data_IF_722771464512
#
_entry.id   IF_722771464512
#
_cell.length_a   1.000
_cell.length_b   1.000
_cell.length_c   1.000
_cell.angle_alpha   90.00
_cell.angle_beta   90.00
_cell.angle_gamma   90.00
#
_symmetry.space_group_name_H-M   'P 1'
#
loop_
_entity.id
_entity.type
_entity.pdbx_description
1 polymer ?
#
# COMPACT_ATOMS: atom_id res chain seq x y z
N UNK A 1 11.06 -6.22 -14.48
CA UNK A 1 11.44 -6.70 -13.54
C UNK A 1 11.81 -6.38 -12.38
N UNK A 2 12.85 -5.83 -12.38
CA UNK A 2 14.36 -5.99 -11.38
C UNK A 2 13.67 -5.32 -10.55
N UNK A 3 13.20 -3.78 -10.64
CA UNK A 3 12.67 -3.29 -9.71
C UNK A 3 11.80 -3.89 -8.84
N UNK A 4 11.01 -4.73 -9.07
CA UNK A 4 10.08 -5.66 -8.46
C UNK A 4 10.54 -7.43 -7.86
N UNK A 5 11.72 -7.90 -8.32
CA UNK A 5 12.08 -8.66 -7.82
C UNK A 5 12.93 -8.33 -6.97
N UNK A 6 14.27 -7.73 -7.17
CA UNK A 6 15.24 -7.52 -6.45
C UNK A 6 14.04 -6.62 -4.76
N UNK A 7 13.51 -5.87 -4.99
CA UNK A 7 13.28 -5.38 -3.28
C UNK A 7 12.03 -6.24 -2.97
N UNK A 8 11.55 -7.55 -3.67
CA UNK A 8 10.68 -8.59 -3.21
C UNK A 8 11.70 -9.33 -2.38
N UNK A 9 12.43 -9.83 -2.96
CA UNK A 9 13.95 -10.97 -2.35
C UNK A 9 14.43 -10.15 -1.31
N UNK A 10 14.43 -8.94 -1.41
CA UNK A 10 15.51 -8.02 -0.04
C UNK A 10 14.21 -8.07 0.78
N UNK A 11 13.21 -7.73 0.69
CA UNK A 11 12.06 -7.92 2.30
C UNK A 11 12.20 -9.14 2.72
N UNK A 12 12.09 -10.26 1.80
CA UNK A 12 11.91 -11.83 1.97
C UNK A 12 12.79 -12.40 3.03
N UNK A 13 14.35 -11.74 2.56
CA UNK A 13 15.61 -11.83 3.41
C UNK A 13 14.91 -11.10 4.82
N UNK A 14 14.89 -10.24 4.55
CA UNK A 14 14.25 -9.07 5.93
C UNK A 14 13.43 -9.81 6.67
N UNK A 15 12.50 -9.83 6.43
CA UNK A 15 11.06 -10.73 6.95
C UNK A 15 11.39 -12.27 7.49
N UNK A 16 11.51 -13.10 6.80
CA UNK A 16 11.66 -14.29 6.81
C UNK A 16 12.36 -14.45 8.38
N UNK A 17 13.48 -14.43 8.58
CA UNK A 17 13.84 -14.55 10.20
C UNK A 17 12.90 -14.57 11.24
N UNK A 18 11.77 -13.29 10.88
CA UNK A 18 10.44 -13.29 11.91
C UNK A 18 9.71 -14.36 11.70
N UNK A 19 8.57 -14.24 10.22
CA UNK A 19 8.19 -15.73 9.82
C UNK A 19 8.56 -16.84 10.45
N UNK A 20 9.92 -17.17 10.68
CA UNK A 20 10.75 -18.64 10.49
C UNK A 20 10.23 -18.27 12.27
N UNK A 21 10.66 -17.03 12.89
CA UNK A 21 10.48 -17.00 14.48
C UNK A 21 9.12 -17.37 15.10
N UNK A 22 8.25 -17.04 14.22
CA UNK A 22 6.88 -17.13 14.81
C UNK A 22 6.10 -18.16 13.98
N UNK A 23 6.79 -19.18 13.80
CA UNK A 23 6.29 -20.16 12.88
C UNK A 23 5.01 -19.79 11.60
N UNK A 24 5.34 -19.04 10.93
CA UNK A 24 4.78 -18.81 9.26
C UNK A 24 3.74 -17.70 9.74
N UNK A 25 3.47 -16.74 10.85
CA UNK A 25 3.18 -15.57 11.44
C UNK A 25 4.06 -14.19 11.55
N UNK A 26 3.79 -13.47 11.09
CA UNK A 26 4.63 -11.84 11.23
C UNK A 26 3.84 -11.64 12.57
N UNK A 27 4.90 -11.68 13.72
CA UNK A 27 4.41 -11.05 14.83
C UNK A 27 5.40 -9.64 14.93
N UNK A 28 4.38 -8.50 15.05
CA UNK A 28 5.71 -7.26 15.19
C UNK A 28 5.15 -6.66 16.66
N UNK A 29 4.88 -5.34 16.92
CA UNK A 29 4.66 -4.96 17.87
C UNK A 29 3.53 -3.93 17.78
N UNK A 30 2.70 -3.42 18.65
CA UNK A 30 1.86 -2.31 18.92
C UNK A 30 0.50 -2.58 18.12
N UNK A 31 0.31 -1.86 16.87
CA UNK A 31 -1.50 -1.69 16.42
C UNK A 31 -1.01 -2.70 15.15
N UNK A 32 0.09 -3.28 14.36
CA UNK A 32 0.40 -4.73 14.12
C UNK A 32 -0.47 -5.88 14.14
N UNK A 33 -0.12 -6.36 15.27
CA UNK A 33 -0.57 -7.31 16.35
C UNK A 33 -1.98 -7.03 16.86
N UNK A 34 -2.38 -5.69 17.73
CA UNK A 34 -3.39 -5.33 18.46
C UNK A 34 -4.59 -5.28 17.32
N UNK A 35 -4.35 -4.36 15.71
CA UNK A 35 -5.43 -4.12 15.37
C UNK A 35 -4.85 -4.60 13.84
N UNK A 36 -4.33 -4.77 13.24
CA UNK A 36 -3.82 -4.88 11.71
C UNK A 36 -4.61 -6.64 11.65
N UNK A 37 -3.81 -7.68 12.52
CA UNK A 37 -4.27 -9.15 12.41
C UNK A 37 -5.59 -8.73 12.33
N UNK A 38 -6.27 -8.57 13.73
CA UNK A 38 -7.80 -8.76 14.22
C UNK A 38 -8.52 -8.13 13.01
N UNK A 39 -8.76 -7.33 12.75
CA UNK A 39 -9.45 -6.59 12.01
C UNK A 39 -9.21 -6.66 10.37
N UNK A 40 -7.94 -7.67 9.62
CA UNK A 40 -7.96 -8.48 8.45
C UNK A 40 -8.81 -9.67 8.57
N UNK A 41 -9.10 -10.53 9.58
CA UNK A 41 -9.54 -11.25 10.17
C UNK A 41 -10.82 -11.36 10.27
N UNK A 42 -11.11 -10.55 10.79
CA UNK A 42 -13.01 -10.22 11.04
C UNK A 42 -13.72 -9.94 9.50
N UNK A 43 -12.33 -8.32 9.23
CA UNK A 43 -13.05 -7.90 7.76
C UNK A 43 -13.60 -9.47 6.59
N UNK A 44 -12.25 -9.99 7.11
CA UNK A 44 -12.52 -11.22 6.02
C UNK A 44 -13.80 -11.97 5.81
N UNK A 45 -14.01 -12.22 7.60
CA UNK A 45 -15.08 -13.06 7.63
C UNK A 45 -16.52 -12.20 7.77
N UNK A 46 -16.76 -11.00 7.83
CA UNK A 46 -17.65 -10.29 7.29
C UNK A 46 -17.78 -10.12 6.17
N UNK A 47 -17.26 -9.67 5.44
CA UNK A 47 -17.03 -10.07 3.65
C UNK A 47 -17.61 -11.18 3.06
N UNK A 48 -17.11 -12.39 4.04
CA UNK A 48 -17.72 -13.58 3.29
C UNK A 48 -18.85 -14.32 4.14
N UNK A 49 -19.26 -13.51 5.04
CA UNK A 49 -20.48 -13.91 5.61
C UNK A 49 -21.69 -12.81 5.10
N UNK A 50 -21.50 -11.98 4.48
CA UNK A 50 -22.58 -10.98 3.89
C UNK A 50 -22.78 -9.82 4.77
N UNK A 51 -21.99 -9.84 6.25
CA UNK A 51 -22.26 -9.27 7.26
C UNK A 51 -21.70 -8.01 6.68
N UNK A 52 -22.08 -6.92 5.96
CA UNK A 52 -21.07 -5.76 5.57
C UNK A 52 -21.42 -4.32 6.02
N UNK A 53 -22.57 -4.62 6.37
CA UNK A 53 -23.55 -3.02 7.04
C UNK A 53 -23.15 -2.71 8.61
N UNK A 54 -23.15 -4.03 9.15
CA UNK A 54 -23.21 -3.64 10.87
C UNK A 54 -22.53 -4.94 11.49
N UNK A 55 -21.52 -4.83 12.44
CA UNK A 55 -20.73 -5.47 13.25
C UNK A 55 -21.56 -5.50 14.73
N UNK A 56 -21.88 -6.24 15.15
CA UNK A 56 -22.06 -6.67 16.75
C UNK A 56 -20.87 -7.27 17.41
N UNK A 57 -19.81 -7.54 16.42
CA UNK A 57 -18.72 -7.70 17.60
C UNK A 57 -17.61 -6.78 17.78
N UNK A 58 -18.27 -5.31 16.64
CA UNK A 58 -17.09 -3.85 17.02
C UNK A 58 -18.00 -3.21 18.11
N UNK A 59 -17.20 -2.89 19.45
CA UNK A 59 -18.00 -2.66 20.62
C UNK A 59 -19.57 -3.00 21.20
N UNK A 60 -20.32 -2.12 20.96
CA UNK A 60 -22.32 -2.17 21.26
C UNK A 60 -22.84 -2.37 19.92
N UNK A 61 -21.81 -2.41 18.70
CA UNK A 61 -22.61 -2.90 17.31
C UNK A 61 -21.77 -1.04 17.11
N UNK A 62 -21.49 -1.48 15.53
CA UNK A 62 -20.80 -0.19 14.67
C UNK A 62 -21.22 -0.54 13.18
N UNK A 63 -20.89 0.51 12.63
CA UNK A 63 -21.11 0.48 11.35
C UNK A 63 -19.94 -0.35 10.70
N UNK A 64 -19.64 -1.45 9.61
CA UNK A 64 -18.94 -2.22 9.66
C UNK A 64 -17.68 -1.33 8.46
N UNK A 65 -18.47 -0.72 7.76
CA UNK A 65 -17.60 -0.01 6.44
C UNK A 65 -17.07 1.49 7.10
N UNK A 66 -17.59 2.46 8.13
CA UNK A 66 -17.09 3.60 8.62
C UNK A 66 -16.09 3.06 9.51
N UNK A 67 -16.28 1.93 10.39
CA UNK A 67 -15.19 1.97 10.86
C UNK A 67 -13.68 0.71 10.47
N UNK A 68 -13.92 0.36 9.72
CA UNK A 68 -12.99 -0.36 8.84
C UNK A 68 -12.04 -0.10 7.66
N UNK A 69 -13.17 0.84 6.42
CA UNK A 69 -12.77 1.20 5.39
C UNK A 69 -11.34 1.84 5.31
N UNK A 70 -11.31 2.62 6.55
CA UNK A 70 -9.80 3.40 6.84
C UNK A 70 -8.79 2.03 6.71
N UNK A 71 -8.81 1.13 7.06
CA UNK A 71 -7.77 0.40 7.27
C UNK A 71 -7.51 -0.97 6.20
N UNK A 72 -8.68 -1.54 5.55
CA UNK A 72 -8.49 -2.42 4.93
C UNK A 72 -9.29 -2.00 3.57
N UNK A 73 -11.05 -1.97 3.84
CA UNK A 73 -11.52 -2.45 2.75
C UNK A 73 -11.06 -1.80 1.09
N UNK A 74 -10.59 -0.45 1.01
CA UNK A 74 -9.92 -0.37 -0.17
C UNK A 74 -9.10 -0.86 -0.75
N UNK A 75 -8.10 -1.38 0.19
CA UNK A 75 -6.84 -2.14 0.10
C UNK A 75 -6.71 -3.20 -1.17
N UNK A 76 -6.57 -3.33 -2.45
CA UNK A 76 -6.16 -4.33 -3.23
C UNK A 76 -5.67 -5.59 -2.11
N UNK A 77 -4.85 -5.08 -1.48
CA UNK A 77 -3.63 -6.69 -0.89
C UNK A 77 -4.59 -7.40 0.21
N UNK A 78 -5.74 -6.20 0.80
CA UNK A 78 -6.78 -7.04 1.46
C UNK A 78 -7.41 -8.21 1.15
N UNK A 79 -8.10 -7.47 -0.52
CA UNK A 79 -8.80 -8.25 -1.42
C UNK A 79 -8.41 -9.66 -1.97
N UNK A 80 -7.00 -9.85 -1.77
CA UNK A 80 -6.14 -10.99 -1.91
C UNK A 80 -6.19 -11.94 -1.29
N UNK A 81 -7.13 -11.79 0.01
CA UNK A 81 -6.94 -12.99 0.98
C UNK A 81 -8.36 -13.61 0.63
N UNK A 82 -8.78 -13.32 0.34
CA UNK A 82 -10.60 -13.79 0.06
C UNK A 82 -10.80 -15.31 -0.41
N UNK A 83 -9.22 -15.51 -1.40
CA UNK A 83 -9.80 -16.82 -1.89
C UNK A 83 -9.37 -17.99 -0.55
N UNK A 84 -8.64 -17.54 0.31
CA UNK A 84 -7.71 -18.34 1.71
C UNK A 84 -9.08 -18.36 2.60
N UNK A 85 -9.16 -19.56 3.08
CA UNK A 85 -10.16 -19.52 4.66
C UNK A 85 -9.40 -18.73 5.46
N UNK A 86 -10.55 -18.13 6.51
CA UNK A 86 -10.03 -17.62 7.81
C UNK A 86 -9.17 -17.60 8.19
N UNK A 87 -8.76 -18.67 8.66
CA UNK A 87 -7.71 -19.26 9.90
C UNK A 87 -6.33 -18.83 8.58
N UNK A 88 -6.58 -18.99 7.81
CA UNK A 88 -4.84 -18.34 6.98
C UNK A 88 -5.22 -17.18 6.80
N UNK A 89 -5.37 -15.97 7.04
CA UNK A 89 -5.58 -14.27 7.00
C UNK A 89 -4.36 -14.39 8.00
N UNK A 90 -4.11 -14.20 8.80
CA UNK A 90 -2.77 -13.97 9.69
C UNK A 90 -1.44 -14.76 9.37
N UNK A 91 -1.68 -15.43 8.65
CA UNK A 91 -0.43 -16.00 7.50
C UNK A 91 0.15 -15.23 7.12
N UNK A 92 -1.03 -14.77 5.98
CA UNK A 92 -0.85 -14.03 4.75
C UNK A 92 -0.60 -12.69 5.13
N UNK A 93 -0.55 -11.87 6.58
CA UNK A 93 -0.20 -10.64 6.85
C UNK A 93 1.55 -10.44 6.01
N UNK A 94 2.57 -11.10 6.62
CA UNK A 94 3.31 -11.04 6.21
C UNK A 94 3.70 -11.09 4.73
N UNK A 95 3.38 -11.59 4.34
CA UNK A 95 3.78 -11.91 2.95
C UNK A 95 2.86 -11.10 1.99
N UNK A 96 1.99 -10.48 2.12
CA UNK A 96 1.35 -8.93 1.97
C UNK A 96 2.53 -8.20 1.78
N UNK A 97 2.87 -8.00 2.97
CA UNK A 97 3.74 -6.76 3.60
C UNK A 97 4.89 -6.53 3.12
N UNK A 98 5.43 -8.02 2.12
CA UNK A 98 6.68 -7.91 1.69
C UNK A 98 6.30 -7.97 -0.11
N UNK A 99 5.28 -8.30 -0.16
CA UNK A 99 4.70 -7.60 -1.79
C UNK A 99 4.26 -6.47 -1.39
N UNK A 100 4.18 -6.02 -0.69
CA UNK A 100 3.68 -4.00 -0.66
C UNK A 100 5.31 -3.59 -1.11
N UNK A 101 6.59 -3.85 -0.31
CA UNK A 101 7.88 -3.32 -0.52
C UNK A 101 7.97 -3.78 -1.82
N UNK A 102 7.66 -4.57 -2.40
CA UNK A 102 8.28 -4.73 -4.32
C UNK A 102 7.12 -3.59 -4.71
N UNK A 103 5.91 -4.21 -4.87
CA UNK A 103 5.26 -3.03 -5.71
C UNK A 103 5.69 -1.43 -5.21
N UNK A 104 6.06 -1.01 -4.16
CA UNK A 104 6.15 0.36 -3.98
C UNK A 104 7.70 0.89 -4.74
N UNK A 105 8.64 -0.14 -4.65
CA UNK A 105 9.72 0.18 -5.23
C UNK A 105 9.42 0.27 -7.03
N UNK A 106 9.09 -0.42 -7.57
CA UNK A 106 8.50 -0.72 -9.01
C UNK A 106 7.42 0.57 -9.53
N UNK A 107 6.73 0.80 -8.38
CA UNK A 107 5.83 2.27 -8.42
C UNK A 107 6.90 3.75 -8.90
N UNK A 108 7.56 3.67 -7.53
CA UNK A 108 8.75 4.97 -7.75
C UNK A 108 9.68 4.59 -9.37
N UNK A 109 9.95 3.47 -9.20
CA UNK A 109 10.99 2.80 -10.81
C UNK A 109 10.22 3.54 -11.54
N UNK A 110 9.25 3.28 -11.98
CA UNK A 110 7.92 3.48 -12.66
C UNK A 110 8.27 5.15 -13.04
N UNK A 111 7.75 5.42 -12.02
CA UNK A 111 8.04 7.28 -11.90
C UNK A 111 9.60 7.95 -12.47
N UNK A 112 10.53 7.47 -11.99
CA UNK A 112 11.45 8.24 -11.66
C UNK A 112 12.51 7.43 -12.91
N UNK A 113 12.56 6.14 -13.80
CA UNK A 113 12.44 6.26 -15.06
C UNK A 113 11.51 7.39 -16.13
N UNK A 114 11.15 8.17 -16.04
CA UNK A 114 11.23 9.50 -16.67
C UNK A 114 12.11 10.27 -16.82
N UNK A 115 12.80 10.47 -15.94
CA UNK A 115 13.84 11.33 -15.44
C UNK A 115 15.45 11.14 -15.62
N UNK A 116 15.31 9.46 -15.01
CA UNK A 116 16.61 9.11 -15.11
C UNK A 116 16.83 8.11 -15.68
N UNK A 117 18.15 7.78 -16.02
CA UNK A 117 18.68 6.10 -16.45
C UNK A 117 18.15 5.38 -15.58
N UNK A 118 17.63 3.64 -16.32
CA UNK A 118 16.97 2.69 -15.42
C UNK A 118 17.57 2.28 -14.18
N UNK A 119 19.08 2.16 -14.56
CA UNK A 119 19.85 1.98 -13.07
C UNK A 119 19.40 2.80 -12.14
N UNK A 120 19.69 4.09 -12.55
CA UNK A 120 19.49 5.13 -11.09
C UNK A 120 17.92 5.15 -10.91
N UNK A 121 17.08 4.93 -11.43
CA UNK A 121 15.99 4.64 -11.47
C UNK A 121 15.48 3.43 -10.41
N UNK A 122 16.59 2.07 -10.47
CA UNK A 122 16.01 1.07 -9.99
C UNK A 122 16.52 1.49 -8.76
N UNK A 123 17.63 1.85 -8.30
CA UNK A 123 18.47 2.26 -7.05
C UNK A 123 17.27 2.93 -6.48
N UNK A 124 16.62 4.58 -6.65
CA UNK A 124 15.93 5.20 -6.40
C UNK A 124 14.80 4.47 -5.74
N UNK A 125 14.39 4.03 -6.17
CA UNK A 125 12.83 3.01 -6.38
C UNK A 125 13.38 1.70 -5.29
N UNK A 126 14.42 1.28 -5.08
CA UNK A 126 14.66 0.30 -4.24
C UNK A 126 15.04 1.33 -2.58
N UNK A 127 15.72 2.59 -2.58
CA UNK A 127 15.89 3.33 -1.52
C UNK A 127 14.47 4.07 -0.83
N UNK A 128 13.51 4.10 -1.70
CA UNK A 128 11.91 4.79 -1.72
C UNK A 128 11.16 3.61 -1.13
N UNK A 129 11.64 2.20 -1.14
CA UNK A 129 10.48 1.18 -0.46
C UNK A 129 11.27 0.93 0.65
N UNK A 130 12.85 1.11 0.89
CA UNK A 130 13.07 0.84 2.33
C UNK A 130 13.36 1.78 2.64
N UNK A 131 12.85 3.07 2.42
CA UNK A 131 12.87 4.47 3.38
C UNK A 131 12.62 4.06 4.38
N UNK A 132 13.58 4.99 5.67
CA UNK A 132 12.98 5.17 6.99
C UNK A 132 11.02 5.32 7.23
N UNK A 133 10.36 6.11 6.39
CA UNK A 133 9.20 5.87 6.57
C UNK A 133 8.42 4.45 6.49
N UNK A 134 8.78 3.49 5.33
CA UNK A 134 8.57 2.09 5.51
C UNK A 134 8.80 1.46 6.26
N UNK A 135 10.12 1.54 6.96
CA UNK A 135 10.45 0.26 7.90
C UNK A 135 10.06 1.08 9.24
N UNK A 136 9.92 2.28 9.29
CA UNK A 136 9.12 2.84 10.77
C UNK A 136 7.61 2.37 10.71
N UNK A 137 6.98 2.51 9.90
CA UNK A 137 5.45 2.03 9.88
C UNK A 137 5.02 0.68 9.57
N UNK A 138 6.03 -0.26 9.74
CA UNK A 138 5.87 -1.89 9.64
C UNK A 138 4.37 -2.18 10.49
N UNK A 139 4.29 -1.40 11.69
CA UNK A 139 3.23 -1.81 12.47
C UNK A 139 2.13 -1.20 12.20
N UNK A 140 2.19 -0.49 10.92
CA UNK A 140 0.57 0.17 10.33
C UNK A 140 0.73 -0.15 8.73
N UNK A 141 0.19 -1.03 8.95
CA UNK A 141 0.13 -2.27 7.94
C UNK A 141 -0.59 -1.20 6.28
N UNK A 142 -1.50 -0.98 6.65
CA UNK A 142 -2.09 0.03 5.80
C UNK A 142 -1.94 1.08 5.44
N UNK A 143 -0.53 2.17 6.06
CA UNK A 143 0.30 3.00 5.28
C UNK A 143 1.32 2.74 4.33
N UNK A 144 1.51 1.54 3.85
CA UNK A 144 2.37 1.10 2.69
C UNK A 144 1.51 1.15 1.54
N UNK A 145 0.04 0.72 1.65
CA UNK A 145 -0.47 1.33 0.07
C UNK A 145 -0.04 2.57 -0.45
N UNK A 146 -0.17 3.91 0.72
CA UNK A 146 0.14 4.85 0.17
C UNK A 146 1.09 5.35 -0.39
N UNK A 147 1.92 4.69 0.23
CA UNK A 147 3.55 4.80 -0.68
C UNK A 147 3.57 4.10 -2.01
N UNK A 148 2.82 3.19 -2.54
CA UNK A 148 2.60 2.20 -3.68
C UNK A 148 1.93 3.62 -4.77
N UNK A 149 0.69 4.28 -3.81
CA UNK A 149 0.22 5.06 -5.20
C UNK A 149 0.72 5.87 -5.18
N UNK A 150 1.66 7.17 -4.44
CA UNK A 150 1.95 8.17 -4.43
C UNK A 150 2.97 7.92 -5.75
N UNK A 151 3.82 7.52 -5.93
CA UNK A 151 4.68 7.54 -7.01
C UNK A 151 3.50 7.58 -8.50
N UNK A 152 2.93 6.02 -8.55
CA UNK A 152 1.84 6.22 -9.90
C UNK A 152 0.89 7.25 -9.89
N UNK A 153 0.69 7.99 -9.04
CA UNK A 153 -0.30 9.11 -9.09
C UNK A 153 0.80 10.50 -10.22
N UNK A 154 2.12 10.81 -9.28
CA UNK A 154 2.87 11.41 -10.04
C UNK A 154 3.08 10.95 -11.72
N UNK A 155 3.22 9.36 -11.74
CA UNK A 155 3.48 9.07 -12.88
C UNK A 155 1.83 9.78 -13.73
N UNK A 156 1.33 9.35 -13.43
CA UNK A 156 -0.22 9.52 -14.35
C UNK A 156 -0.02 10.70 -14.55
N UNK A 157 0.02 11.36 -13.83
CA UNK A 157 -0.07 12.79 -13.81
C UNK A 157 0.75 13.33 -15.27
N UNK A 158 2.37 13.18 -15.15
CA UNK A 158 3.39 13.37 -16.09
C UNK A 158 2.80 13.06 -17.70
N UNK A 159 2.15 11.39 -17.50
CA UNK A 159 1.47 10.96 -18.48
C UNK A 159 0.47 11.42 -18.97
N UNK A 160 -0.57 12.41 -17.56
CA UNK A 160 -1.42 13.39 -18.80
C UNK A 160 -1.00 14.49 -18.97
N UNK A 161 0.11 15.50 -18.27
CA UNK A 161 0.85 16.33 -19.29
C UNK A 161 1.43 16.05 -20.21
N UNK A 162 2.27 15.19 -20.79
CA UNK A 162 3.46 14.82 -21.86
C UNK A 162 2.64 14.00 -22.60
N UNK A 163 1.60 13.13 -22.12
CA UNK A 163 1.19 11.78 -23.52
C UNK A 163 -0.20 11.75 -23.68
N UNK A 164 -1.20 12.89 -22.84
CA UNK A 164 -2.26 13.04 -23.13
C UNK A 164 -2.81 11.81 -22.42
N UNK A 165 -2.70 10.95 -21.76
CA UNK A 165 -2.90 9.71 -21.18
C UNK A 165 -3.50 9.96 -19.76
N UNK A 166 -4.71 9.65 -19.73
CA UNK A 166 -5.55 10.36 -18.19
C UNK A 166 -5.74 9.55 -17.43
N UNK A 167 -6.15 7.96 -17.99
CA UNK A 167 -6.53 6.92 -17.19
C UNK A 167 -5.84 6.78 -15.85
N UNK A 168 -4.72 6.48 -15.53
CA UNK A 168 -3.66 6.41 -14.51
C UNK A 168 -3.92 6.99 -13.61
N UNK A 169 -3.75 8.49 -14.42
CA UNK A 169 -4.26 9.37 -13.21
C UNK A 169 -5.35 9.41 -12.10
N UNK A 170 -6.56 9.54 -12.99
CA UNK A 170 -7.89 9.40 -12.21
C UNK A 170 -7.73 8.05 -11.47
N UNK A 171 -7.18 6.50 -11.57
CA UNK A 171 -7.53 5.52 -11.19
C UNK A 171 -6.38 5.44 -10.37
N UNK A 172 -5.36 6.35 -10.26
CA UNK A 172 -4.32 6.58 -8.81
C UNK A 172 -5.17 7.34 -7.69
N UNK A 173 -5.65 8.49 -8.26
CA UNK A 173 -6.85 9.56 -7.17
C UNK A 173 -7.39 8.85 -6.80
N UNK A 174 -8.60 7.78 -7.57
CA UNK A 174 -9.47 6.99 -6.70
C UNK A 174 -9.03 6.74 -5.95
N UNK A 175 -7.91 5.70 -6.11
CA UNK A 175 -7.40 4.28 -5.12
C UNK A 175 -7.02 5.03 -4.15
N UNK A 176 -6.17 5.81 -3.92
CA UNK A 176 -5.17 6.84 -3.07
C UNK A 176 -6.48 7.20 -1.89
N UNK A 177 -7.72 7.97 -2.51
CA UNK A 177 -8.90 8.58 -1.36
C UNK A 177 -9.72 7.27 -1.11
N UNK A 178 -9.84 6.59 -1.80
CA UNK A 178 -10.51 5.24 -1.19
C UNK A 178 -9.80 4.40 0.09
N UNK A 179 -8.30 4.30 -0.13
CA UNK A 179 -7.15 3.33 0.50
C UNK A 179 -7.35 4.25 1.83
N UNK A 180 -6.78 5.17 1.70
CA UNK A 180 -6.35 6.19 2.63
C UNK A 180 -6.03 8.06 2.53
N UNK A 181 -7.75 8.16 3.52
CA UNK A 181 -7.37 10.04 3.20
C UNK A 181 -7.02 10.44 3.46
N UNK A 182 -6.15 9.97 4.80
CA UNK A 182 -5.16 10.74 5.94
C UNK A 182 -4.14 11.27 4.94
N UNK A 183 -3.30 10.22 4.66
CA UNK A 183 -1.85 10.35 3.07
C UNK A 183 -2.80 10.73 2.05
N UNK A 184 -3.78 10.67 1.53
CA UNK A 184 -4.82 11.24 -0.10
C UNK A 184 -4.02 13.02 -0.14
N UNK A 185 -4.85 13.44 1.12
CA UNK A 185 -4.70 15.03 1.56
C UNK A 185 -3.53 15.44 1.04
N UNK A 186 -2.42 14.73 2.10
CA UNK A 186 -0.95 15.45 1.66
C UNK A 186 -0.71 15.59 0.41
N UNK A 187 -0.89 14.53 0.04
CA UNK A 187 -0.80 13.81 -1.57
C UNK A 187 -1.30 14.59 -2.72
N UNK A 188 -2.72 15.24 -2.61
CA UNK A 188 -3.14 15.97 -2.86
C UNK A 188 -2.99 17.87 -3.05
N UNK A 189 -2.09 17.99 -2.30
CA UNK A 189 -1.45 19.17 -2.03
C UNK A 189 -0.15 19.27 -2.60
N UNK A 190 0.97 18.03 -2.40
CA UNK A 190 2.30 17.89 -3.10
C UNK A 190 1.39 17.66 -4.67
N UNK A 191 0.43 17.26 -5.01
CA UNK A 191 0.62 16.74 -6.41
C UNK A 191 -0.12 18.33 -7.04
N UNK A 192 -0.29 19.02 -6.90
CA UNK A 192 -1.07 20.47 -6.91
C UNK A 192 -0.02 21.29 -6.92
N UNK A 193 1.26 21.42 -5.96
CA UNK A 193 2.58 22.36 -6.02
C UNK A 193 3.16 21.17 -6.83
N UNK A 194 3.26 20.01 -7.28
CA UNK A 194 3.87 19.43 -8.26
C UNK A 194 3.49 20.12 -9.86
N UNK A 195 2.39 19.77 -10.18
CA UNK A 195 1.74 20.37 -11.66
C UNK A 195 2.10 22.02 -11.46
N UNK A 196 1.97 22.98 -10.19
CA UNK A 196 2.09 24.16 -10.44
C UNK A 196 3.64 24.35 -11.14
N UNK A 197 4.81 23.78 -10.56
CA UNK A 197 6.07 23.87 -10.65
C UNK A 197 6.57 23.45 -12.07
N UNK A 198 6.08 22.55 -12.32
CA UNK A 198 5.90 21.62 -13.82
C UNK A 198 5.57 22.72 -15.00
N UNK A 199 4.47 23.33 -14.44
CA UNK A 199 3.81 24.37 -15.95
C UNK A 199 4.73 25.51 -15.68
N UNK A 200 5.41 25.54 -14.71
CA UNK A 200 6.51 26.96 -14.83
C UNK A 200 7.81 26.94 -15.40
N UNK A 201 7.91 25.60 -14.98
CA UNK A 201 9.34 25.11 -15.62
C UNK A 201 10.02 24.84 -17.24
N UNK A 202 8.62 25.01 -17.95
CA UNK A 202 9.35 25.33 -19.26
C UNK A 202 9.12 23.65 -20.00
N UNK A 203 9.29 22.74 -18.92
CA UNK A 203 9.63 21.16 -18.99
C UNK A 203 8.77 20.41 -19.58
#
# INVERSE_FOLDING_TARGET
WLSFLLPLAAATLLFLPFLIYDKGYFIYYGDFNVQQIPFYQMAHDSVRSGNIFWSWTTDLGANFIGSYSFYLLGSPFFWLTMPFPSAAVPYLMGPLLILKFACSSAAAYAFLRRFVRPDYALIGGILYAFSGFSIYNVFFNHFHEAIIYFPLMLLGLERYMKDDKRGLFGLMVCLSALNNYYFFIGQAIFILIYWFVRMFSGE
#
